data_IF_845115106937
#
_entry.id   IF_845115106937
#
_cell.length_a   1.000
_cell.length_b   1.000
_cell.length_c   1.000
_cell.angle_alpha   90.00
_cell.angle_beta   90.00
_cell.angle_gamma   90.00
#
_symmetry.space_group_name_H-M   'P 1'
#
loop_
_entity.id
_entity.type
_entity.pdbx_description
1 polymer ?
#
# COMPACT_ATOMS: atom_id res chain seq x y z
N UNK A 1 -6.61 7.31 8.28
CA UNK A 1 -6.11 7.42 6.78
C UNK A 1 -6.80 8.84 6.00
N UNK A 2 -8.01 8.60 6.11
CA UNK A 2 -8.45 10.12 5.32
C UNK A 2 -7.97 11.33 5.60
N UNK A 3 -7.39 11.56 6.40
CA UNK A 3 -6.40 12.87 6.99
C UNK A 3 -5.12 12.53 5.78
N UNK A 4 -4.52 12.05 5.87
CA UNK A 4 -3.48 11.74 5.38
C UNK A 4 -3.00 11.68 3.74
N UNK A 5 -4.36 11.27 3.24
CA UNK A 5 -4.91 11.83 1.63
C UNK A 5 -5.02 12.94 1.71
N UNK A 6 -5.49 13.38 2.72
CA UNK A 6 -6.16 15.03 2.06
C UNK A 6 -4.81 15.62 2.15
N UNK A 7 -3.37 15.49 3.45
CA UNK A 7 -2.68 15.96 3.27
C UNK A 7 -1.42 15.62 2.44
N UNK A 8 -1.67 14.28 1.73
CA UNK A 8 -0.82 14.14 0.16
C UNK A 8 -1.02 14.90 -0.61
N UNK A 9 -2.80 15.01 -0.91
CA UNK A 9 -3.20 16.03 -2.21
C UNK A 9 -2.33 17.34 -1.62
N UNK A 10 -2.61 17.65 -0.68
CA UNK A 10 -2.01 19.57 -0.45
C UNK A 10 -0.82 19.58 -0.53
N UNK A 11 0.34 18.19 -0.81
CA UNK A 11 1.13 18.07 -0.76
C UNK A 11 1.98 18.64 -1.98
N UNK A 12 1.22 17.66 -2.99
CA UNK A 12 1.26 16.64 -3.85
C UNK A 12 1.46 18.21 -5.58
N UNK A 13 2.47 18.26 -6.16
CA UNK A 13 2.81 19.20 -7.58
C UNK A 13 1.72 18.93 -8.64
N UNK A 14 1.04 19.47 -9.07
CA UNK A 14 0.33 19.66 -10.31
C UNK A 14 0.42 18.28 -11.13
N UNK A 15 -0.56 17.55 -11.42
CA UNK A 15 0.12 16.05 -12.05
C UNK A 15 0.68 15.22 -11.21
N UNK A 16 1.34 15.38 -9.74
CA UNK A 16 1.83 14.50 -9.30
C UNK A 16 0.98 13.00 -9.33
N UNK A 17 1.31 12.06 -8.77
CA UNK A 17 1.24 10.77 -8.46
C UNK A 17 1.33 10.36 -6.57
N UNK A 18 0.83 9.97 -5.99
CA UNK A 18 1.27 8.96 -5.03
C UNK A 18 1.32 7.41 -4.90
N UNK A 19 2.11 6.87 -5.14
CA UNK A 19 2.40 5.16 -5.04
C UNK A 19 2.10 5.03 -3.23
N UNK A 20 0.96 4.22 -3.29
CA UNK A 20 1.09 4.08 -1.83
C UNK A 20 0.56 2.45 -1.55
N UNK A 21 1.82 1.46 -0.76
CA UNK A 21 1.92 0.84 -1.20
C UNK A 21 1.82 0.09 0.67
N UNK A 22 1.06 -1.17 0.44
CA UNK A 22 0.12 -2.35 1.20
C UNK A 22 0.63 -3.42 1.47
N UNK A 23 0.28 -4.21 2.24
CA UNK A 23 0.04 -5.65 2.28
C UNK A 23 -1.31 -6.02 2.95
N UNK A 24 -1.73 -7.16 2.79
CA UNK A 24 -2.68 -7.86 3.51
C UNK A 24 -2.39 -8.29 4.66
N UNK A 25 -3.29 -8.02 5.57
CA UNK A 25 -3.18 -8.40 7.07
C UNK A 25 -4.51 -9.19 7.45
N UNK A 26 -3.78 -10.18 8.71
CA UNK A 26 -4.48 -11.42 9.52
C UNK A 26 -4.61 -12.43 8.48
N UNK A 27 -3.76 -12.31 8.07
CA UNK A 27 -2.85 -13.79 7.02
C UNK A 27 -3.79 -14.10 5.56
N UNK A 28 -4.18 -12.72 4.97
CA UNK A 28 -4.82 -12.82 3.90
C UNK A 28 -6.35 -12.25 4.07
N UNK A 29 -6.78 -12.55 4.78
CA UNK A 29 -8.96 -12.05 5.04
C UNK A 29 -8.69 -10.76 4.83
N UNK A 30 -7.97 -9.65 5.10
CA UNK A 30 -8.25 -8.26 4.82
C UNK A 30 -7.46 -7.58 3.58
N UNK A 31 -7.83 -7.96 2.55
CA UNK A 31 -7.19 -6.73 1.22
C UNK A 31 -7.33 -5.46 1.88
N UNK A 32 -5.85 -4.77 2.30
CA UNK A 32 -5.88 -3.56 2.28
C UNK A 32 -6.05 -2.66 1.27
N UNK A 33 -5.41 -2.91 -0.12
CA UNK A 33 -5.55 -2.27 -1.55
C UNK A 33 -6.62 -1.81 -1.43
N UNK A 34 -8.21 -2.71 -0.58
CA UNK A 34 -9.52 -2.01 -1.28
C UNK A 34 -10.11 -1.47 -0.51
N UNK A 35 -9.73 -1.14 0.55
CA UNK A 35 -10.11 -0.45 1.96
C UNK A 35 -9.35 0.39 1.37
N UNK A 36 -7.85 0.86 1.28
CA UNK A 36 -7.36 1.88 0.76
C UNK A 36 -7.82 2.86 -0.10
N UNK A 37 -8.22 2.24 -1.26
CA UNK A 37 -8.52 2.81 -2.85
C UNK A 37 -9.85 3.53 -2.43
N UNK A 38 -10.90 2.86 -1.57
CA UNK A 38 -12.17 3.62 -1.22
C UNK A 38 -12.29 4.99 -0.04
N UNK A 39 -10.86 4.57 0.61
CA UNK A 39 -10.31 5.88 1.41
C UNK A 39 -10.24 6.86 0.47
N UNK A 40 -9.13 6.59 -0.54
CA UNK A 40 -8.41 7.63 -1.36
C UNK A 40 -9.45 8.44 -1.94
N UNK A 41 -10.52 7.75 -2.57
CA UNK A 41 -11.93 8.01 -3.56
C UNK A 41 -12.35 9.19 -2.42
N UNK A 42 -12.54 8.59 -1.84
CA UNK A 42 -13.65 9.78 -0.55
C UNK A 42 -12.92 10.71 -0.09
N UNK A 43 -11.13 10.44 -0.63
CA UNK A 43 -10.59 11.96 -0.05
C UNK A 43 -10.47 12.99 -1.87
N UNK A 44 -10.75 11.88 -2.52
CA UNK A 44 -10.69 13.16 -4.25
C UNK A 44 -9.29 12.63 -4.48
N UNK A 45 -8.72 11.80 -4.18
CA UNK A 45 -7.78 10.93 -5.10
C UNK A 45 -8.75 10.35 -6.29
N UNK A 46 -7.91 9.81 -7.32
CA UNK A 46 -8.08 8.61 -8.38
C UNK A 46 -7.12 7.66 -8.57
N UNK A 47 -7.68 6.75 -8.65
CA UNK A 47 -7.01 5.21 -8.29
C UNK A 47 -6.76 5.27 -10.01
N UNK A 48 -5.38 4.89 -10.28
CA UNK A 48 -5.44 4.62 -11.59
C UNK A 48 -4.83 3.66 -11.87
N UNK A 49 -3.81 2.77 -10.78
CA UNK A 49 -3.35 1.41 -11.21
C UNK A 49 -3.36 1.02 -9.78
N UNK A 50 -3.68 -0.40 -9.79
CA UNK A 50 -2.95 -1.71 -8.35
C UNK A 50 -2.03 -2.15 -9.28
N UNK A 51 -0.99 -2.44 -8.60
CA UNK A 51 0.41 -3.25 -9.09
C UNK A 51 0.08 -4.55 -7.86
N UNK A 52 -0.08 -5.81 -8.45
CA UNK A 52 0.43 -6.69 -7.17
C UNK A 52 1.28 -7.37 -7.19
N UNK A 53 2.39 -7.24 -6.75
CA UNK A 53 3.67 -7.71 -6.38
C UNK A 53 3.55 -9.02 -6.13
N UNK A 54 3.53 -10.36 -6.75
CA UNK A 54 3.98 -11.51 -6.13
C UNK A 54 5.39 -12.18 -6.59
N UNK A 55 6.15 -12.05 -5.33
CA UNK A 55 7.24 -12.57 -5.12
C UNK A 55 7.88 -13.71 -4.32
N UNK A 56 8.11 -14.30 -4.37
CA UNK A 56 9.29 -14.96 -3.17
C UNK A 56 10.30 -13.92 -2.87
N UNK A 57 9.90 -12.85 -1.94
CA UNK A 57 11.44 -12.57 -0.93
C UNK A 57 11.79 -12.71 0.06
N UNK A 58 12.85 -11.84 0.48
CA UNK A 58 13.20 -11.98 1.90
C UNK A 58 12.92 -10.88 2.54
N UNK A 59 12.64 -10.32 3.53
CA UNK A 59 12.38 -9.04 3.84
C UNK A 59 13.48 -8.69 4.49
N UNK A 60 13.99 -7.28 4.18
CA UNK A 60 15.44 -6.74 5.37
C UNK A 60 15.28 -6.96 6.18
N UNK A 61 14.21 -6.85 7.29
CA UNK A 61 13.56 -6.85 8.73
C UNK A 61 14.40 -8.44 8.89
N UNK A 62 14.20 -9.83 8.30
CA UNK A 62 14.60 -10.94 8.24
C UNK A 62 16.43 -11.11 8.22
N UNK A 63 16.57 -10.49 7.60
CA UNK A 63 18.10 -10.04 7.32
C UNK A 63 18.40 -9.38 7.91
N UNK A 64 18.52 -8.74 9.09
CA UNK A 64 18.69 -8.32 10.29
C UNK A 64 18.45 -8.64 11.65
N UNK A 65 17.97 -9.82 11.49
CA UNK A 65 17.83 -10.81 12.24
C UNK A 65 16.35 -10.37 13.10
N UNK A 66 15.86 -9.48 12.81
CA UNK A 66 14.60 -9.05 13.47
C UNK A 66 13.20 -10.23 13.18
N UNK A 67 13.14 -10.75 14.39
CA UNK A 67 11.81 -12.24 14.29
C UNK A 67 10.59 -11.30 13.77
N UNK A 68 9.90 -11.94 12.56
CA UNK A 68 8.84 -11.46 11.84
C UNK A 68 8.08 -13.07 12.32
N UNK A 69 6.84 -12.81 12.88
CA UNK A 69 5.69 -14.21 13.10
C UNK A 69 5.78 -14.88 11.78
N UNK A 70 5.95 -16.19 11.53
CA UNK A 70 5.85 -16.78 10.43
C UNK A 70 4.90 -16.67 9.03
N UNK A 71 5.54 -16.38 8.43
CA UNK A 71 5.12 -16.63 7.02
C UNK A 71 6.14 -16.46 5.89
N UNK A 72 6.90 -16.86 5.09
CA UNK A 72 7.64 -16.53 4.07
C UNK A 72 6.29 -16.35 2.58
N UNK A 73 6.21 -14.87 2.41
CA UNK A 73 6.02 -14.66 0.67
C UNK A 73 4.98 -13.81 1.04
N UNK A 74 5.75 -12.60 1.12
CA UNK A 74 5.66 -11.30 0.93
C UNK A 74 4.81 -10.82 -0.58
N UNK A 75 3.49 -10.81 -0.94
CA UNK A 75 3.37 -10.35 -1.75
C UNK A 75 3.08 -8.45 -1.63
N UNK A 76 3.73 -7.28 -1.73
CA UNK A 76 3.38 -6.34 -1.53
C UNK A 76 2.43 -5.66 -3.03
N UNK A 77 1.48 -4.59 -2.40
CA UNK A 77 0.40 -4.32 -3.38
C UNK A 77 0.51 -2.53 -3.54
N UNK A 78 0.60 -1.73 -4.81
CA UNK A 78 0.97 -0.59 -4.96
C UNK A 78 -0.21 -0.20 -5.53
N UNK A 79 -0.92 0.85 -4.96
CA UNK A 79 -1.93 1.50 -5.86
C UNK A 79 -1.46 2.82 -5.64
N UNK A 80 -1.40 3.42 -7.46
CA UNK A 80 -1.01 4.69 -7.82
C UNK A 80 -2.45 5.36 -7.70
N UNK A 81 -2.32 6.67 -6.98
CA UNK A 81 -3.02 7.08 -6.82
C UNK A 81 -2.98 8.85 -7.56
N UNK A 82 -3.78 9.51 -8.17
CA UNK A 82 -3.54 10.98 -8.64
C UNK A 82 -4.42 11.68 -7.74
#
# INVERSE_FOLDING_TARGET
MARVFAELQRVLVSSGYVAFEVEYIRGGKVMMETLVVGVAEASGHKPELLMVNQQEFTKTANCWGVSSKTKRTNANRIILLK
#
